data_IF_467675145115
#
_entry.id   IF_467675145115
#
_cell.length_a   1.000
_cell.length_b   1.000
_cell.length_c   1.000
_cell.angle_alpha   90.00
_cell.angle_beta   90.00
_cell.angle_gamma   90.00
#
_symmetry.space_group_name_H-M   'P 1'
#
loop_
_entity.id
_entity.type
_entity.pdbx_description
1 polymer ?
#
# COMPACT_ATOMS: atom_id res chain seq x y z
N UNK A 1 1.73 17.33 3.06
CA UNK A 1 1.67 17.26 3.98
C UNK A 1 0.75 16.53 4.39
N UNK A 2 0.32 15.35 5.37
CA UNK A 2 -0.96 14.44 5.04
C UNK A 2 -1.23 15.33 6.64
N UNK A 3 -2.52 14.93 7.05
CA UNK A 3 -2.82 15.93 8.15
C UNK A 3 -2.41 15.27 9.56
N UNK A 4 -1.61 14.37 9.46
CA UNK A 4 -0.89 13.61 10.64
C UNK A 4 0.40 14.55 11.30
N UNK A 5 1.01 15.01 9.98
CA UNK A 5 2.21 15.86 10.56
C UNK A 5 2.08 16.91 10.82
N UNK A 6 1.08 17.92 10.77
CA UNK A 6 0.43 18.84 11.79
C UNK A 6 0.62 18.53 12.64
N UNK A 7 -0.66 17.63 13.08
CA UNK A 7 -0.88 16.88 14.43
C UNK A 7 0.22 16.92 14.98
N UNK A 8 1.16 16.20 14.53
CA UNK A 8 2.65 15.71 15.56
C UNK A 8 3.40 16.73 15.56
N UNK A 9 3.44 17.99 14.99
CA UNK A 9 3.69 19.54 15.22
C UNK A 9 2.99 19.98 16.05
N UNK A 10 2.10 20.25 16.54
CA UNK A 10 1.35 20.66 17.50
C UNK A 10 1.37 19.88 18.62
N UNK A 11 1.56 18.79 18.82
CA UNK A 11 2.16 17.85 20.07
C UNK A 11 3.51 18.74 20.33
N UNK A 12 3.93 18.48 19.48
CA UNK A 12 5.36 18.90 19.51
C UNK A 12 5.59 19.79 20.29
N UNK A 13 5.04 21.24 19.81
CA UNK A 13 4.72 22.33 20.83
C UNK A 13 4.54 22.69 21.96
N UNK A 14 3.15 21.73 22.41
CA UNK A 14 2.76 21.34 23.56
C UNK A 14 3.84 21.18 24.84
N UNK A 15 4.78 20.21 24.14
CA UNK A 15 6.00 19.49 24.46
C UNK A 15 6.85 20.63 25.29
N UNK A 16 6.98 21.62 24.26
CA UNK A 16 8.24 22.46 24.10
C UNK A 16 7.37 23.64 25.35
N UNK A 17 6.04 23.62 24.83
CA UNK A 17 5.62 24.98 26.02
C UNK A 17 6.04 24.39 27.39
N UNK A 18 6.01 23.20 27.60
CA UNK A 18 6.40 22.89 29.75
C UNK A 18 7.88 23.02 29.40
N UNK A 19 8.54 23.43 28.60
CA UNK A 19 10.27 23.60 28.69
C UNK A 19 10.45 25.46 28.78
N UNK A 20 9.50 25.84 28.65
CA UNK A 20 9.27 27.63 28.51
C UNK A 20 9.47 28.02 26.87
N UNK A 21 9.82 26.99 26.07
CA UNK A 21 9.58 27.31 24.56
C UNK A 21 8.12 27.12 23.96
N UNK A 22 8.32 29.01 23.69
CA UNK A 22 7.20 28.72 22.64
C UNK A 22 7.61 29.36 21.23
N UNK A 23 6.81 28.40 20.21
CA UNK A 23 6.80 28.09 18.93
C UNK A 23 4.96 28.40 18.37
N UNK A 24 5.47 28.74 16.81
CA UNK A 24 4.33 28.62 16.23
C UNK A 24 4.40 27.63 14.85
N UNK A 25 3.45 27.25 14.69
CA UNK A 25 3.16 26.03 13.82
C UNK A 25 2.59 26.74 12.47
N UNK A 26 3.63 26.70 11.53
CA UNK A 26 2.97 27.29 10.08
C UNK A 26 2.84 25.75 9.04
N UNK A 27 1.51 25.35 8.62
CA UNK A 27 1.68 24.14 7.94
C UNK A 27 1.20 24.93 6.39
N UNK A 28 2.42 24.64 5.71
CA UNK A 28 2.95 24.92 4.11
C UNK A 28 1.99 24.04 3.05
N UNK A 29 1.14 23.75 3.28
CA UNK A 29 -0.11 22.96 2.33
C UNK A 29 0.71 22.87 0.68
N UNK A 30 1.15 24.09 0.38
CA UNK A 30 1.52 24.29 -0.97
C UNK A 30 3.03 24.91 -0.94
N UNK A 31 4.10 24.00 -1.16
CA UNK A 31 5.25 24.20 -1.57
C UNK A 31 5.67 24.54 -2.74
N UNK A 32 4.41 25.12 -4.41
CA UNK A 32 4.59 25.55 -5.29
C UNK A 32 3.84 25.94 -5.59
N UNK A 33 3.36 27.80 -5.81
CA UNK A 33 3.96 28.29 -5.42
C UNK A 33 4.24 28.51 -3.85
N UNK A 34 5.61 28.85 -3.30
CA UNK A 34 5.45 28.80 -2.04
C UNK A 34 5.19 30.10 -1.12
N UNK A 35 4.79 29.93 -0.21
CA UNK A 35 4.38 31.59 1.06
C UNK A 35 5.17 31.90 1.16
N UNK A 36 5.90 32.67 0.59
CA UNK A 36 7.33 33.60 1.20
C UNK A 36 6.87 34.49 2.22
N UNK A 37 5.88 35.01 2.04
CA UNK A 37 5.09 36.21 3.26
C UNK A 37 4.84 35.90 4.60
N UNK A 38 4.67 34.56 4.72
CA UNK A 38 4.07 33.95 5.27
C UNK A 38 5.30 33.48 6.55
N UNK A 39 6.59 32.66 5.84
CA UNK A 39 7.41 32.46 6.32
C UNK A 39 8.03 33.56 6.41
N UNK A 40 8.64 34.16 5.47
CA UNK A 40 9.05 35.81 6.71
C UNK A 40 8.62 36.45 7.74
N UNK A 41 6.89 36.10 7.97
CA UNK A 41 6.80 36.94 8.74
C UNK A 41 6.99 36.03 9.72
N UNK A 42 6.62 34.77 10.11
CA UNK A 42 7.11 33.74 10.83
C UNK A 42 8.42 34.16 11.29
N UNK A 43 9.35 33.56 10.31
CA UNK A 43 11.00 33.75 10.73
C UNK A 43 11.28 34.73 11.39
N UNK A 44 10.75 35.85 11.53
CA UNK A 44 11.34 37.70 11.99
C UNK A 44 11.15 37.55 13.20
N UNK A 45 9.64 36.54 13.60
CA UNK A 45 9.80 36.61 14.74
C UNK A 45 10.34 35.75 15.62
N UNK A 46 10.69 35.13 15.19
CA UNK A 46 11.30 32.99 15.74
C UNK A 46 13.07 33.57 15.76
N UNK A 47 13.72 32.84 16.85
CA UNK A 47 14.69 32.54 16.95
C UNK A 47 15.56 31.49 16.29
N UNK A 48 14.77 30.45 15.54
CA UNK A 48 15.46 29.27 14.88
C UNK A 48 13.86 29.18 14.14
N UNK A 49 14.01 28.80 13.05
CA UNK A 49 13.04 28.21 11.78
C UNK A 49 13.12 26.71 12.16
N UNK A 50 12.28 25.55 11.97
CA UNK A 50 11.97 24.56 11.97
C UNK A 50 10.99 24.20 10.85
N UNK A 51 11.94 23.04 9.98
CA UNK A 51 11.18 22.79 8.91
C UNK A 51 11.08 20.85 9.00
N UNK A 52 10.05 20.25 8.68
CA UNK A 52 9.43 18.97 8.86
C UNK A 52 9.29 18.38 7.81
N UNK A 53 9.55 17.73 7.10
CA UNK A 53 9.09 17.16 5.43
C UNK A 53 9.14 15.54 5.56
N UNK A 54 8.61 15.10 4.94
CA UNK A 54 8.56 13.58 4.49
C UNK A 54 9.37 13.46 3.10
N UNK A 55 10.45 14.27 2.71
CA UNK A 55 11.48 14.39 1.58
C UNK A 55 13.01 14.37 2.33
N UNK A 56 14.28 13.90 1.14
CA UNK A 56 15.13 14.08 1.42
C UNK A 56 15.56 16.03 1.49
N UNK A 57 16.44 16.43 2.55
CA UNK A 57 16.73 17.44 2.76
C UNK A 57 17.35 18.46 1.45
N UNK A 58 17.52 17.68 0.75
CA UNK A 58 17.99 18.75 -0.63
C UNK A 58 16.62 18.70 -1.42
N UNK A 59 16.25 19.87 -1.71
CA UNK A 59 15.04 20.09 -3.04
C UNK A 59 13.85 19.54 -2.46
N UNK A 60 13.68 19.47 -0.97
CA UNK A 60 12.36 19.24 -0.34
C UNK A 60 12.13 20.87 -0.13
N UNK A 61 10.76 21.01 0.88
CA UNK A 61 10.53 22.19 1.31
C UNK A 61 11.30 22.63 2.34
N UNK A 62 12.43 22.18 3.21
CA UNK A 62 13.75 22.93 4.01
C UNK A 62 14.23 23.63 3.48
N UNK A 63 14.82 23.05 1.96
CA UNK A 63 16.07 23.70 0.94
C UNK A 63 15.54 25.08 0.97
N UNK A 64 13.79 24.98 0.41
CA UNK A 64 13.29 26.01 -0.31
C UNK A 64 13.11 27.46 0.70
N UNK A 65 12.41 26.79 1.69
CA UNK A 65 12.43 27.54 3.37
C UNK A 65 13.68 28.13 3.53
N UNK A 66 15.22 27.38 3.65
CA UNK A 66 16.45 27.97 3.87
C UNK A 66 16.84 28.78 2.62
N UNK A 67 16.43 28.93 1.55
CA UNK A 67 16.27 29.99 0.30
C UNK A 67 16.15 31.13 0.87
N UNK A 68 14.46 31.07 0.98
CA UNK A 68 13.52 32.51 1.80
C UNK A 68 13.73 33.36 3.06
N UNK A 69 14.57 32.47 3.50
CA UNK A 69 14.71 33.20 4.89
C UNK A 69 16.32 33.15 5.18
N UNK A 70 17.14 33.07 3.89
CA UNK A 70 18.55 32.97 4.05
C UNK A 70 18.69 34.53 2.98
N UNK A 71 17.56 34.64 2.00
CA UNK A 71 17.95 35.96 1.41
C UNK A 71 16.93 37.12 1.94
N UNK A 72 15.69 36.47 3.17
CA UNK A 72 15.01 37.58 3.14
C UNK A 72 15.04 38.11 4.91
N UNK A 73 15.49 37.44 5.34
CA UNK A 73 15.67 37.43 6.83
C UNK A 73 16.57 36.22 7.84
N UNK A 74 17.75 36.07 7.63
CA UNK A 74 18.81 35.55 7.81
C UNK A 74 18.23 34.69 9.20
N UNK A 75 18.32 33.60 9.29
CA UNK A 75 17.85 32.83 10.91
C UNK A 75 18.25 31.62 10.59
N UNK A 76 18.61 31.08 11.87
CA UNK A 76 19.22 28.93 11.88
C UNK A 76 17.82 28.42 11.32
N UNK A 77 17.59 27.70 9.73
CA UNK A 77 16.85 26.48 9.93
C UNK A 77 17.54 25.64 10.17
N UNK A 78 16.78 24.52 10.95
CA UNK A 78 16.95 23.13 11.11
C UNK A 78 16.13 22.21 10.30
N UNK A 79 16.66 21.57 9.73
CA UNK A 79 15.48 20.54 8.59
C UNK A 79 15.62 18.90 9.58
N UNK A 80 14.32 18.92 9.92
CA UNK A 80 14.18 17.44 10.04
C UNK A 80 13.05 16.61 8.83
N UNK A 81 14.30 16.55 7.95
CA UNK A 81 13.87 15.67 6.95
C UNK A 81 14.42 13.86 6.72
N UNK A 82 14.05 13.13 5.98
CA UNK A 82 14.69 11.79 5.42
C UNK A 82 16.46 12.18 5.68
N UNK A 83 17.00 11.20 6.16
CA UNK A 83 18.62 11.23 5.86
C UNK A 83 18.72 11.00 4.72
N UNK A 84 20.07 11.94 4.12
CA UNK A 84 20.60 12.28 2.67
C UNK A 84 21.25 10.63 2.58
N UNK A 85 20.51 9.34 2.63
CA UNK A 85 21.08 8.04 2.60
C UNK A 85 19.73 7.37 1.82
N UNK A 86 20.41 6.64 1.38
CA UNK A 86 19.17 5.20 0.93
C UNK A 86 18.15 5.29 2.29
N UNK A 87 17.11 5.54 1.78
CA UNK A 87 15.95 5.03 3.28
C UNK A 87 14.88 4.17 2.39
N UNK A 88 14.80 3.19 3.27
CA UNK A 88 13.00 2.45 2.94
C UNK A 88 12.09 3.49 2.45
N UNK A 89 12.22 4.07 1.20
CA UNK A 89 10.96 5.33 0.79
C UNK A 89 9.88 4.39 0.32
N UNK A 90 8.99 4.56 1.04
CA UNK A 90 7.10 4.70 1.40
C UNK A 90 6.90 3.55 2.34
N UNK A 91 5.57 3.35 2.77
CA UNK A 91 5.02 2.55 3.68
C UNK A 91 5.03 1.15 2.87
N UNK A 92 5.13 0.97 1.55
CA UNK A 92 4.90 -0.05 0.69
C UNK A 92 6.07 -1.41 1.02
N UNK A 93 7.22 -0.37 1.11
CA UNK A 93 8.42 -1.54 1.63
C UNK A 93 8.95 -1.84 3.17
N UNK A 94 8.58 -0.53 3.84
CA UNK A 94 8.71 -0.80 5.32
C UNK A 94 7.62 -2.13 5.49
N UNK A 95 6.33 -2.44 4.65
CA UNK A 95 5.80 -3.84 5.18
C UNK A 95 6.08 -4.73 4.30
N UNK A 96 6.90 -4.71 3.32
CA UNK A 96 7.45 -5.90 2.68
C UNK A 96 8.78 -6.63 3.62
N UNK A 97 9.24 -5.57 4.63
CA UNK A 97 10.73 -6.04 5.03
C UNK A 97 9.97 -6.55 6.74
N UNK A 98 8.76 -5.33 6.74
CA UNK A 98 8.10 -5.72 8.27
C UNK A 98 7.38 -7.36 8.19
N UNK A 99 6.75 -7.54 7.19
CA UNK A 99 6.21 -9.09 6.96
C UNK A 99 7.44 -9.99 6.43
N UNK A 100 8.52 -9.67 6.68
CA UNK A 100 10.01 -10.47 6.44
C UNK A 100 9.79 -11.02 4.69
N UNK A 101 9.09 -10.96 4.16
CA UNK A 101 9.72 -10.85 2.37
C UNK A 101 11.27 -10.37 2.21
N UNK A 102 11.86 -10.71 2.93
CA UNK A 102 13.63 -10.38 2.80
C UNK A 102 14.50 -11.11 1.96
N UNK A 103 13.73 -12.46 1.45
CA UNK A 103 13.77 -13.62 0.58
C UNK A 103 13.86 -13.38 -1.05
N UNK A 104 14.77 -13.40 -2.55
CA UNK A 104 14.26 -13.24 -3.69
C UNK A 104 12.78 -14.24 -3.86
N UNK A 105 11.71 -13.80 -4.37
CA UNK A 105 11.02 -14.49 -4.67
C UNK A 105 9.71 -14.23 -3.78
N UNK A 106 9.54 -13.61 -2.51
CA UNK A 106 8.39 -13.92 -1.59
C UNK A 106 7.84 -12.13 -1.47
N UNK A 107 6.87 -12.31 -1.76
CA UNK A 107 5.84 -11.69 -1.92
C UNK A 107 4.39 -10.94 -1.23
N UNK A 108 4.54 -9.81 -1.12
CA UNK A 108 3.70 -8.79 -0.16
C UNK A 108 2.42 -8.51 -1.04
N UNK A 109 1.22 -8.47 -0.22
CA UNK A 109 0.42 -7.27 -0.65
C UNK A 109 -0.60 -6.40 0.48
N UNK A 110 -0.55 -5.21 0.75
CA UNK A 110 -1.03 -4.70 1.63
C UNK A 110 -2.65 -3.89 0.92
N UNK A 111 -3.42 -4.31 1.71
CA UNK A 111 -5.08 -4.31 1.20
C UNK A 111 -5.02 -2.55 1.93
N UNK A 112 -5.00 -1.69 1.20
CA UNK A 112 -5.64 -0.32 1.61
C UNK A 112 -7.23 0.05 1.07
N UNK A 113 -7.66 1.19 0.44
CA UNK A 113 -7.79 2.17 -0.66
C UNK A 113 -8.08 1.50 -1.92
N UNK A 114 -6.59 1.22 -2.52
CA UNK A 114 -5.86 0.36 -3.40
C UNK A 114 -4.88 -0.77 -3.17
N UNK A 115 -4.73 -1.41 -3.98
CA UNK A 115 -3.08 -2.37 -2.94
C UNK A 115 -2.01 -2.44 -3.78
N UNK A 116 -1.20 -2.73 -3.05
CA UNK A 116 0.00 -2.73 -3.46
C UNK A 116 0.57 -3.90 -3.05
N UNK A 117 0.90 -4.55 -4.20
CA UNK A 117 1.59 -5.73 -4.59
C UNK A 117 3.33 -5.62 -4.78
N UNK A 118 3.94 -6.27 -3.79
CA UNK A 118 5.43 -6.31 -4.24
C UNK A 118 6.00 -7.74 -4.09
N UNK A 119 6.90 -7.88 -5.00
CA UNK A 119 7.91 -8.93 -4.66
C UNK A 119 9.08 -8.96 -4.67
N UNK A 120 9.63 -9.01 -3.76
CA UNK A 120 11.63 -8.92 -3.43
C UNK A 120 12.01 -9.54 -4.67
N UNK A 121 12.74 -8.52 -5.74
CA UNK A 121 13.41 -9.28 -6.58
C UNK A 121 14.87 -9.45 -6.38
N UNK A 122 15.69 -9.34 -5.45
CA UNK A 122 16.79 -9.37 -5.25
C UNK A 122 17.65 -8.54 -5.28
N UNK A 123 18.96 -8.87 -5.82
CA UNK A 123 19.51 -7.81 -5.66
C UNK A 123 20.16 -7.26 -7.45
N UNK A 124 19.29 -8.17 -7.90
CA UNK A 124 19.43 -7.45 -9.72
C UNK A 124 18.41 -6.77 -10.12
N UNK A 125 18.01 -5.46 -10.82
CA UNK A 125 16.69 -5.34 -10.75
C UNK A 125 15.95 -6.09 -12.23
N UNK A 126 14.62 -6.48 -12.11
CA UNK A 126 14.39 -7.12 -12.92
C UNK A 126 13.42 -6.26 -13.64
N UNK A 127 13.75 -5.81 -15.08
CA UNK A 127 12.72 -4.67 -16.03
C UNK A 127 11.54 -5.62 -16.52
N UNK A 128 10.43 -5.32 -16.40
CA UNK A 128 9.49 -6.07 -16.59
C UNK A 128 8.67 -5.51 -18.34
N UNK A 129 8.32 -6.19 -19.20
CA UNK A 129 8.01 -6.25 -19.86
C UNK A 129 6.64 -6.51 -20.27
N UNK A 130 6.07 -7.13 -18.98
CA UNK A 130 4.45 -7.39 -18.26
C UNK A 130 3.72 -6.08 -17.60
N UNK A 131 4.36 -4.84 -17.89
CA UNK A 131 3.65 -3.98 -16.92
C UNK A 131 3.32 -4.21 -15.27
N UNK A 132 4.89 -4.34 -14.97
CA UNK A 132 4.95 -3.91 -13.84
C UNK A 132 6.03 -3.00 -13.32
N UNK A 133 5.71 -2.39 -12.29
CA UNK A 133 7.23 -1.72 -12.28
C UNK A 133 8.63 -2.04 -11.25
N UNK A 134 9.55 -1.78 -11.61
CA UNK A 134 10.85 -2.33 -10.56
C UNK A 134 11.43 -0.55 -9.81
N UNK A 135 11.14 -0.80 -8.48
CA UNK A 135 11.77 -0.31 -7.61
C UNK A 135 12.23 -0.16 -6.59
N UNK A 136 13.11 0.16 -6.44
CA UNK A 136 14.21 -0.06 -4.74
C UNK A 136 13.45 -0.33 -3.55
N UNK A 137 13.98 -1.62 -3.37
CA UNK A 137 13.21 -2.18 -1.87
C UNK A 137 13.43 -1.39 -0.68
N UNK A 138 15.13 -1.73 -0.45
CA UNK A 138 15.86 -1.00 0.82
C UNK A 138 17.53 -1.37 0.14
N UNK A 139 18.43 -0.55 1.04
CA UNK A 139 19.66 -0.47 0.97
C UNK A 139 20.15 -1.11 2.47
N UNK A 140 21.16 -2.10 2.59
CA UNK A 140 21.51 -3.09 3.85
C UNK A 140 22.86 -2.87 3.54
N UNK A 141 23.96 -3.05 4.25
CA UNK A 141 24.99 -3.04 4.09
C UNK A 141 25.78 -3.31 2.91
N UNK A 142 25.99 -1.80 2.14
CA UNK A 142 26.02 -1.55 1.12
C UNK A 142 25.57 -2.56 -0.26
N UNK A 143 24.77 -3.45 0.20
CA UNK A 143 23.95 -4.34 -0.99
C UNK A 143 22.59 -3.13 -1.32
N UNK A 144 22.01 -3.30 -2.30
CA UNK A 144 20.66 -2.66 -2.65
C UNK A 144 19.90 -4.39 -2.95
N UNK A 145 18.78 -3.78 -2.59
CA UNK A 145 17.90 -5.10 -2.72
C UNK A 145 16.38 -4.12 -4.06
N UNK A 146 15.98 -5.04 -4.59
CA UNK A 146 14.79 -4.51 -5.91
C UNK A 146 13.47 -5.02 -5.71
N UNK A 147 12.22 -4.75 -6.10
CA UNK A 147 10.89 -4.83 -6.39
C UNK A 147 10.28 -5.06 -7.02
N UNK A 148 9.76 -5.98 -7.42
CA UNK A 148 8.80 -5.90 -8.84
C UNK A 148 7.52 -5.40 -8.09
N UNK A 149 6.95 -3.94 -8.69
CA UNK A 149 5.59 -3.89 -8.45
C UNK A 149 4.73 -3.86 -9.00
N UNK A 150 3.11 -3.83 -8.29
CA UNK A 150 1.59 -3.64 -8.94
C UNK A 150 0.88 -3.06 -7.96
N UNK A 151 0.10 -1.77 -8.46
CA UNK A 151 -0.69 -1.24 -8.00
C UNK A 151 -2.39 -1.82 -8.02
N UNK A 152 -3.15 -1.74 -7.45
CA UNK A 152 -4.62 -1.82 -7.28
C UNK A 152 -5.29 -0.76 -6.65
N UNK A 153 -5.90 -0.04 -7.79
CA UNK A 153 -6.80 1.24 -7.32
C UNK A 153 -7.93 1.30 -6.76
N UNK A 154 -8.72 -0.07 -6.51
CA UNK A 154 -10.04 -0.62 -6.24
C UNK A 154 -9.85 -1.61 -5.41
N UNK A 155 -9.87 -1.88 -3.96
CA UNK A 155 -9.37 -2.46 -3.25
C UNK A 155 -10.87 -2.41 -1.89
N UNK A 156 -10.21 -1.36 -0.74
CA UNK A 156 -11.39 -0.74 0.06
C UNK A 156 -12.06 0.08 -0.69
N UNK A 157 -12.01 0.79 -1.79
CA UNK A 157 -12.67 1.49 -1.93
C UNK A 157 -13.95 0.96 -3.20
N UNK A 158 -13.66 0.04 -3.35
CA UNK A 158 -15.11 -0.64 -3.86
C UNK A 158 -15.83 -1.10 -2.86
N UNK A 159 -15.53 -1.13 -1.76
CA UNK A 159 -16.25 -1.86 -0.51
C UNK A 159 -17.15 -0.36 -0.09
N UNK A 160 -16.05 0.88 -0.20
CA UNK A 160 -16.70 2.00 -0.12
C UNK A 160 -18.37 2.21 -0.83
N UNK A 161 -17.97 2.06 -2.35
CA UNK A 161 -18.43 2.29 -3.25
C UNK A 161 -19.88 1.59 -2.78
N UNK A 162 -19.65 0.40 -2.52
CA UNK A 162 -20.75 -0.55 -2.30
C UNK A 162 -21.68 -0.14 -1.05
N UNK A 163 -20.96 0.80 -0.15
CA UNK A 163 -21.93 1.34 0.88
C UNK A 163 -22.42 2.53 0.90
N UNK A 164 -21.61 3.52 0.36
CA UNK A 164 -21.73 4.98 0.27
C UNK A 164 -22.68 5.48 -1.33
N UNK A 165 -22.53 4.66 -2.30
CA UNK A 165 -22.95 4.80 -3.79
C UNK A 165 -23.84 4.20 -4.05
N UNK A 166 -24.00 2.91 -3.67
CA UNK A 166 -24.99 1.86 -3.88
C UNK A 166 -25.87 1.28 -3.13
N UNK A 167 -25.15 1.92 -1.49
CA UNK A 167 -26.35 1.09 -0.60
C UNK A 167 -27.05 0.00 -0.22
N UNK A 168 -25.79 -1.05 -0.97
CA UNK A 168 -25.96 -2.56 -0.47
C UNK A 168 -25.47 -2.50 0.62
N UNK A 169 -24.31 -2.02 1.50
CA UNK A 169 -24.43 -2.45 2.89
C UNK A 169 -24.13 -1.37 3.50
N UNK A 170 -24.52 -1.18 4.96
CA UNK A 170 -24.35 -0.17 5.77
C UNK A 170 -22.97 -0.84 6.62
N UNK A 171 -22.45 -1.48 6.80
CA UNK A 171 -20.73 -1.63 7.12
C UNK A 171 -20.12 -2.36 6.20
N UNK A 172 -18.72 -2.53 6.09
CA UNK A 172 -17.60 -3.67 5.13
C UNK A 172 -17.95 -4.86 5.83
N UNK A 173 -18.12 -4.78 7.62
CA UNK A 173 -18.44 -6.07 7.89
C UNK A 173 -19.80 -7.07 7.22
N UNK A 174 -20.55 -6.56 6.43
CA UNK A 174 -21.83 -7.13 5.85
C UNK A 174 -21.38 -8.03 4.86
N UNK A 175 -20.06 -7.55 4.33
CA UNK A 175 -19.92 -7.76 3.12
C UNK A 175 -19.34 -9.53 3.06
N UNK A 176 -18.79 -10.16 4.20
CA UNK A 176 -18.09 -11.21 4.71
C UNK A 176 -19.80 -12.45 4.43
N UNK A 177 -20.51 -11.86 5.50
CA UNK A 177 -21.64 -12.72 5.82
C UNK A 177 -22.81 -12.75 4.30
N UNK A 178 -22.99 -11.37 3.93
CA UNK A 178 -23.55 -11.62 2.07
C UNK A 178 -23.19 -12.46 1.55
N UNK A 179 -21.44 -12.73 1.34
CA UNK A 179 -20.82 -13.32 -0.15
C UNK A 179 -20.74 -15.14 0.50
N UNK A 180 -20.61 -15.43 1.71
CA UNK A 180 -20.96 -17.07 2.72
C UNK A 180 -22.32 -17.31 1.77
N UNK A 181 -23.40 -16.16 2.00
CA UNK A 181 -24.45 -16.65 1.82
C UNK A 181 -24.90 -16.50 0.35
N UNK A 182 -24.03 -15.94 -0.74
CA UNK A 182 -24.68 -15.96 -1.99
C UNK A 182 -24.44 -17.15 -2.46
N UNK A 183 -25.31 -16.77 -3.66
CA UNK A 183 -25.48 -18.36 -5.08
C UNK A 183 -23.98 -18.90 -4.78
N UNK A 184 -23.66 -20.28 -4.81
CA UNK A 184 -22.26 -20.33 -5.18
C UNK A 184 -21.76 -21.09 -6.89
N UNK A 185 -23.28 -21.31 -7.23
CA UNK A 185 -23.12 -21.15 -8.52
C UNK A 185 -23.56 -19.94 -9.85
N UNK A 186 -23.49 -18.78 -8.87
CA UNK A 186 -23.75 -17.32 -9.34
C UNK A 186 -22.24 -17.26 -10.50
N UNK A 187 -22.60 -16.91 -11.64
CA UNK A 187 -21.09 -16.24 -12.32
C UNK A 187 -21.02 -14.67 -12.82
N UNK A 188 -21.44 -13.68 -11.59
CA UNK A 188 -21.41 -12.39 -11.74
C UNK A 188 -19.98 -11.76 -11.48
N UNK A 189 -19.54 -11.19 -12.28
CA UNK A 189 -17.93 -10.40 -11.81
C UNK A 189 -18.37 -9.23 -11.91
N UNK A 190 -17.22 -8.42 -11.23
CA UNK A 190 -17.72 -7.07 -11.05
C UNK A 190 -15.90 -6.71 -11.37
N UNK A 191 -15.55 -5.77 -12.82
CA UNK A 191 -14.42 -5.12 -12.89
C UNK A 191 -14.74 -3.79 -12.78
N UNK A 192 -13.57 -3.45 -11.30
CA UNK A 192 -13.79 -2.05 -10.89
C UNK A 192 -13.26 -1.00 -11.46
N UNK A 193 -13.42 -1.00 -12.85
CA UNK A 193 -12.34 0.30 -13.27
C UNK A 193 -13.17 1.47 -13.69
N UNK A 194 -13.47 2.32 -12.02
CA UNK A 194 -13.86 3.47 -12.16
C UNK A 194 -12.97 4.46 -12.24
N UNK A 195 -11.85 4.58 -12.10
CA UNK A 195 -10.97 5.24 -12.66
C UNK A 195 -9.67 4.87 -13.68
N UNK A 196 -10.12 4.01 -14.44
CA UNK A 196 -9.15 2.71 -15.34
C UNK A 196 -8.67 1.57 -14.33
N UNK A 197 -8.28 0.63 -15.59
CA UNK A 197 -7.22 -0.08 -14.65
C UNK A 197 -5.66 -0.12 -14.66
N UNK A 198 -5.42 0.13 -13.92
CA UNK A 198 -3.51 0.26 -13.31
C UNK A 198 -2.94 -1.14 -13.77
N UNK A 199 -1.97 -1.68 -13.13
CA UNK A 199 -1.12 -2.70 -13.18
C UNK A 199 -2.47 -3.79 -13.43
N UNK A 200 -1.92 -4.93 -14.19
CA UNK A 200 -1.21 -4.78 -15.56
C UNK A 200 -1.46 -4.74 -16.82
N UNK A 201 -2.77 -3.91 -16.74
CA UNK A 201 -3.49 -3.53 -17.69
C UNK A 201 -3.05 -2.35 -18.34
N UNK A 202 -3.06 -1.38 -17.40
CA UNK A 202 -2.82 0.41 -17.64
C UNK A 202 -3.61 1.20 -19.10
N UNK A 203 -4.96 0.32 -18.38
CA UNK A 203 -5.98 1.07 -19.41
C UNK A 203 -6.52 2.00 -18.79
N UNK A 204 -6.12 3.49 -18.74
CA UNK A 204 -6.93 4.33 -18.49
C UNK A 204 -8.30 4.83 -18.64
N UNK A 205 -9.00 4.73 -19.43
CA UNK A 205 -10.19 5.26 -20.35
C UNK A 205 -11.09 3.36 -20.11
N UNK A 206 -10.71 3.07 -19.43
CA UNK A 206 -11.63 1.17 -19.01
C UNK A 206 -12.82 1.70 -18.30
N UNK A 207 -14.14 1.71 -18.59
CA UNK A 207 -15.09 1.80 -17.30
C UNK A 207 -15.37 0.36 -16.50
N UNK A 208 -15.92 0.34 -15.20
CA UNK A 208 -16.35 -0.43 -14.30
C UNK A 208 -17.80 -1.13 -14.77
N UNK A 209 -17.16 -2.50 -15.08
CA UNK A 209 -18.69 -3.09 -15.11
C UNK A 209 -19.15 -4.31 -14.53
N UNK A 210 -20.39 -4.74 -14.50
CA UNK A 210 -20.61 -6.16 -13.85
C UNK A 210 -21.45 -6.91 -14.83
N UNK A 211 -20.73 -8.66 -14.97
CA UNK A 211 -20.69 -9.01 -16.26
C UNK A 211 -21.27 -10.58 -15.53
N UNK A 212 -21.74 -11.25 -16.58
CA UNK A 212 -22.29 -12.61 -16.31
C UNK A 212 -23.20 -12.98 -15.05
N UNK A 213 -24.36 -11.53 -14.91
CA UNK A 213 -25.79 -11.47 -14.13
C UNK A 213 -26.16 -12.70 -15.34
N UNK A 214 -27.58 -13.24 -14.11
CA UNK A 214 -28.50 -13.59 -14.23
C UNK A 214 -29.88 -13.49 -13.58
N UNK A 215 -31.06 -14.14 -13.93
CA UNK A 215 -32.18 -13.85 -13.21
C UNK A 215 -32.24 -13.95 -12.00
N UNK A 216 -31.08 -15.37 -11.76
CA UNK A 216 -31.26 -15.26 -10.13
C UNK A 216 -29.72 -14.35 -9.29
N UNK A 217 -29.47 -13.18 -9.95
CA UNK A 217 -28.17 -12.40 -9.25
C UNK A 217 -29.41 -11.63 -8.71
N UNK A 218 -28.71 -11.10 -7.20
CA UNK A 218 -29.30 -10.34 -6.29
C UNK A 218 -28.34 -9.82 -5.60
N UNK A 219 -29.00 -8.84 -4.78
CA UNK A 219 -27.46 -8.09 -3.89
C UNK A 219 -26.33 -9.12 -3.05
N UNK A 220 -26.72 -10.04 -2.78
CA UNK A 220 -25.35 -10.85 -2.54
C UNK A 220 -24.36 -11.37 -3.26
N UNK A 221 -24.96 -11.48 -4.47
CA UNK A 221 -24.32 -11.82 -5.33
C UNK A 221 -23.29 -10.78 -6.24
N UNK A 222 -23.97 -9.74 -6.12
CA UNK A 222 -23.11 -8.36 -6.64
C UNK A 222 -22.50 -8.19 -5.56
N UNK A 223 -22.56 -8.51 -4.02
CA UNK A 223 -21.72 -7.86 -3.28
C UNK A 223 -20.70 -9.22 -2.92
N UNK A 224 -20.54 -9.89 -2.96
CA UNK A 224 -19.78 -11.37 -3.47
C UNK A 224 -18.58 -11.00 -4.45
N UNK A 225 -19.70 -10.73 -5.70
CA UNK A 225 -18.60 -10.28 -6.95
C UNK A 225 -17.67 -9.09 -6.47
N UNK A 226 -17.86 -8.17 -5.94
CA UNK A 226 -16.76 -7.17 -5.61
C UNK A 226 -16.08 -7.43 -4.73
N UNK A 227 -16.37 -8.10 -3.68
CA UNK A 227 -15.22 -8.23 -2.74
C UNK A 227 -14.51 -9.11 -3.33
N UNK A 228 -14.44 -10.38 -4.55
CA UNK A 228 -13.87 -11.49 -4.97
C UNK A 228 -12.91 -10.65 -6.04
N UNK A 229 -13.71 -9.76 -6.60
CA UNK A 229 -12.64 -8.44 -7.56
C UNK A 229 -11.58 -8.63 -7.42
N UNK A 230 -11.46 -7.99 -5.79
CA UNK A 230 -10.27 -7.44 -5.09
C UNK A 230 -9.12 -8.77 -5.00
N UNK A 231 -9.07 -9.79 -4.41
CA UNK A 231 -8.68 -11.26 -5.05
C UNK A 231 -8.06 -11.60 -6.63
N UNK A 232 -9.12 -11.14 -7.24
CA UNK A 232 -8.86 -11.86 -8.68
C UNK A 232 -7.76 -10.86 -9.01
N UNK A 233 -7.94 -8.93 -8.53
CA UNK A 233 -6.63 -8.44 -9.20
C UNK A 233 -5.49 -8.40 -8.56
N UNK A 234 -5.68 -8.62 -7.40
CA UNK A 234 -4.17 -9.18 -7.21
C UNK A 234 -3.28 -10.63 -7.27
N UNK A 235 -4.47 -11.49 -7.64
CA UNK A 235 -4.40 -12.76 -8.45
C UNK A 235 -3.58 -12.59 -9.94
N UNK A 236 -3.94 -11.39 -10.59
CA UNK A 236 -3.40 -10.75 -11.44
C UNK A 236 -2.24 -10.46 -11.66
N UNK A 237 -1.72 -9.55 -10.61
CA UNK A 237 -0.06 -9.19 -10.56
C UNK A 237 0.73 -10.62 -10.32
N UNK A 238 0.38 -11.12 -9.18
CA UNK A 238 1.03 -12.12 -8.92
C UNK A 238 1.48 -13.20 -9.64
N UNK A 239 0.81 -13.36 -10.54
CA UNK A 239 0.64 -14.77 -11.73
C UNK A 239 1.55 -13.96 -13.15
N UNK A 240 1.27 -12.21 -12.89
CA UNK A 240 2.40 -12.02 -14.07
C UNK A 240 4.14 -11.97 -13.10
N UNK A 241 4.04 -11.56 -11.88
CA UNK A 241 5.14 -11.40 -11.00
C UNK A 241 5.65 -12.83 -11.15
N UNK A 242 5.25 -14.13 -11.10
CA UNK A 242 5.38 -15.48 -11.45
C UNK A 242 6.32 -15.31 -13.22
N UNK A 243 5.50 -14.76 -13.63
CA UNK A 243 5.84 -15.14 -15.41
C UNK A 243 7.11 -14.71 -15.63
N UNK A 244 7.35 -13.39 -15.06
CA UNK A 244 8.70 -12.51 -15.16
C UNK A 244 10.09 -13.14 -14.60
N UNK A 245 9.90 -13.54 -13.46
CA UNK A 245 11.29 -14.19 -13.22
C UNK A 245 10.78 -15.80 -13.17
N UNK A 246 9.73 -16.54 -13.52
CA UNK A 246 9.67 -18.42 -13.65
C UNK A 246 9.45 -18.87 -12.44
N UNK A 247 9.64 -18.16 -11.09
CA UNK A 247 9.54 -18.09 -9.69
C UNK A 247 8.32 -18.52 -8.85
N UNK A 248 8.37 -19.77 -8.03
CA UNK A 248 7.08 -20.18 -7.95
C UNK A 248 7.16 -19.43 -6.45
N UNK A 249 5.95 -18.61 -6.08
CA UNK A 249 5.04 -18.27 -5.04
C UNK A 249 4.96 -18.95 -3.85
N UNK A 250 5.47 -19.34 -3.04
CA UNK A 250 5.24 -20.40 -1.73
C UNK A 250 4.12 -19.43 -0.78
N UNK A 251 3.93 -18.06 -0.67
CA UNK A 251 3.43 -17.70 0.17
C UNK A 251 2.90 -16.18 -0.27
N UNK A 252 1.65 -15.82 -0.06
CA UNK A 252 1.59 -14.56 -0.29
C UNK A 252 0.83 -14.02 1.21
N UNK A 253 2.20 -12.82 1.92
CA UNK A 253 2.41 -12.38 2.36
C UNK A 253 1.33 -11.21 2.60
N UNK A 254 0.40 -10.90 3.90
CA UNK A 254 -1.23 -10.01 3.40
C UNK A 254 -0.99 -9.08 5.23
N UNK A 255 -1.28 -7.72 4.28
CA UNK A 255 -1.48 -6.73 5.92
C UNK A 255 -3.04 -5.64 5.75
N UNK A 256 -3.28 -5.00 6.45
CA UNK A 256 -4.31 -4.06 6.02
C UNK A 256 -5.62 -4.51 6.59
N UNK A 257 -6.42 -3.09 6.19
CA UNK A 257 -8.07 -3.15 7.27
C UNK A 257 -8.87 -4.16 6.25
N UNK A 258 -8.85 -4.57 5.11
CA UNK A 258 -10.07 -5.67 4.76
C UNK A 258 -9.00 -7.09 4.55
N UNK A 259 -7.76 -7.53 5.28
CA UNK A 259 -7.42 -9.01 5.47
C UNK A 259 -8.38 -9.38 7.27
N UNK A 260 -9.28 -8.21 7.74
CA UNK A 260 -10.01 -8.69 8.85
C UNK A 260 -11.17 -9.45 8.17
N UNK A 261 -11.53 -9.35 6.97
CA UNK A 261 -12.98 -10.24 5.98
C UNK A 261 -12.07 -11.51 6.04
N UNK A 262 -12.32 -12.63 6.75
CA UNK A 262 -11.79 -14.05 6.80
C UNK A 262 -12.71 -14.70 4.88
N UNK A 263 -13.59 -14.61 4.54
CA UNK A 263 -13.82 -14.91 3.32
C UNK A 263 -12.95 -14.15 1.89
N UNK A 264 -12.90 -12.97 2.13
CA UNK A 264 -11.59 -12.56 1.30
C UNK A 264 -10.43 -13.24 1.33
N UNK A 265 -9.61 -13.42 2.76
CA UNK A 265 -8.70 -14.17 2.85
C UNK A 265 -8.58 -15.73 2.18
N UNK A 266 -9.48 -16.20 2.80
CA UNK A 266 -9.63 -17.74 2.15
C UNK A 266 -9.86 -18.33 0.29
N UNK A 267 -10.29 -16.58 0.13
CA UNK A 267 -11.08 -17.10 -1.42
C UNK A 267 -9.81 -16.45 -2.24
N UNK A 268 -8.84 -15.50 -1.67
CA UNK A 268 -7.24 -15.15 -2.19
C UNK A 268 -6.54 -16.13 -1.81
N UNK A 269 -6.44 -17.37 -1.10
CA UNK A 269 -5.50 -18.23 -0.84
C UNK A 269 -6.37 -19.43 -1.84
N UNK A 270 -7.60 -19.18 -2.14
CA UNK A 270 -8.58 -20.23 -3.02
C UNK A 270 -8.02 -19.90 -4.51
N UNK A 271 -7.78 -18.82 -5.24
CA UNK A 271 -7.88 -18.33 -6.34
C UNK A 271 -6.59 -18.44 -7.11
N UNK A 272 -5.70 -17.58 -6.10
CA UNK A 272 -4.52 -17.68 -6.11
C UNK A 272 -3.42 -19.44 -5.88
N UNK A 273 -4.25 -20.27 -5.65
CA UNK A 273 -3.91 -21.58 -5.04
C UNK A 273 -2.96 -21.54 -4.13
N UNK A 274 -2.71 -20.86 -3.32
CA UNK A 274 -1.28 -20.18 -2.22
C UNK A 274 -1.64 -20.29 -1.23
N UNK A 275 -0.84 -20.44 -0.37
CA UNK A 275 -1.41 -20.04 1.36
C UNK A 275 -1.16 -18.34 1.61
N UNK A 276 -1.92 -18.09 2.11
CA UNK A 276 -2.31 -16.56 2.13
C UNK A 276 -2.08 -16.79 4.09
N UNK A 277 -0.91 -15.85 4.38
CA UNK A 277 -0.69 -15.58 5.87
C UNK A 277 -0.51 -13.91 6.44
N UNK A 278 -1.23 -13.82 7.36
CA UNK A 278 -1.51 -12.52 8.09
C UNK A 278 -0.43 -12.91 8.98
N UNK A 279 0.47 -11.21 8.92
CA UNK A 279 1.60 -11.69 10.51
C UNK A 279 0.81 -11.04 11.29
N UNK A 280 0.53 -11.11 12.76
CA UNK A 280 0.37 -10.50 14.23
C UNK A 280 0.36 -9.18 14.27
N UNK A 281 0.99 -8.41 13.49
CA UNK A 281 1.15 -6.84 13.79
C UNK A 281 0.27 -6.43 12.78
N UNK A 282 -0.85 -5.77 13.12
CA UNK A 282 -1.40 -5.06 11.47
C UNK A 282 -0.79 -3.76 10.59
N UNK A 283 0.26 -2.83 11.67
CA UNK A 283 1.35 -2.03 10.99
C UNK A 283 2.25 -2.51 10.79
N UNK A 284 2.41 -3.44 9.60
CA UNK A 284 3.82 -3.74 9.09
C UNK A 284 4.87 -2.67 8.38
N UNK A 285 3.97 -1.88 8.11
CA UNK A 285 5.04 -0.76 7.39
C UNK A 285 5.75 0.11 8.84
N UNK A 286 4.96 0.65 9.48
CA UNK A 286 5.73 0.75 10.57
C UNK A 286 6.38 -0.26 11.69
N UNK A 287 6.44 -1.00 11.46
CA UNK A 287 7.60 -2.67 12.70
C UNK A 287 8.63 -2.74 11.26
N UNK A 288 8.04 -2.76 9.73
CA UNK A 288 9.73 -3.05 9.08
C UNK A 288 10.44 -1.51 8.99
N UNK A 289 10.41 -0.19 9.32
CA UNK A 289 10.70 0.72 9.61
C UNK A 289 11.59 0.85 10.76
N UNK A 290 10.95 0.11 12.10
CA UNK A 290 11.35 0.26 13.70
C UNK A 290 12.82 -0.85 13.15
N UNK A 291 12.43 -2.13 12.67
CA UNK A 291 13.53 -3.11 12.71
C UNK A 291 14.70 -2.83 11.43
N UNK A 292 14.38 -1.69 9.97
CA UNK A 292 15.24 -1.49 9.83
C UNK A 292 15.91 -0.28 10.56
N UNK A 293 15.63 0.55 11.10
CA UNK A 293 16.67 1.49 11.96
C UNK A 293 17.25 0.56 13.56
N UNK A 294 16.35 0.01 14.06
CA UNK A 294 16.85 -0.75 15.28
C UNK A 294 18.65 -1.78 14.01
N UNK A 295 18.81 -2.41 13.41
CA UNK A 295 19.60 -3.03 12.03
C UNK A 295 20.50 -2.22 11.95
N UNK A 296 20.15 -1.13 11.74
CA UNK A 296 20.81 0.16 11.14
C UNK A 296 21.77 0.57 12.13
N UNK A 297 21.42 0.65 13.39
CA UNK A 297 21.97 1.00 15.04
C UNK A 297 22.29 -0.43 15.90
N UNK A 298 22.32 -1.34 15.11
CA UNK A 298 23.33 -2.63 15.55
C UNK A 298 22.42 -3.35 16.89
N UNK A 299 20.87 -2.49 17.05
CA UNK A 299 20.53 -3.33 17.96
C UNK A 299 19.81 -4.53 17.41
N UNK A 300 19.92 -4.84 16.48
CA UNK A 300 19.28 -6.35 16.27
C UNK A 300 19.90 -6.93 15.19
N UNK A 301 20.03 -8.28 15.44
CA UNK A 301 20.45 -9.03 14.31
C UNK A 301 20.31 -9.54 13.16
N UNK A 302 20.58 -9.34 11.68
CA UNK A 302 19.43 -9.42 10.77
C UNK A 302 18.02 -11.35 10.77
N UNK A 303 19.35 -12.43 11.45
CA UNK A 303 18.74 -13.76 12.24
C UNK A 303 17.99 -13.42 13.22
N UNK A 304 18.01 -12.93 14.05
CA UNK A 304 17.17 -12.87 15.05
C UNK A 304 15.47 -12.52 14.80
N UNK A 305 15.37 -11.31 13.94
CA UNK A 305 14.07 -10.29 13.68
C UNK A 305 12.95 -11.21 13.29
N UNK A 306 13.35 -12.32 12.00
CA UNK A 306 12.27 -13.17 11.66
C UNK A 306 11.97 -14.57 12.29
N UNK A 307 12.82 -14.78 13.59
CA UNK A 307 12.36 -16.51 14.38
C UNK A 307 11.53 -16.79 14.49
N UNK A 308 10.58 -15.63 14.84
CA UNK A 308 8.91 -16.17 15.82
C UNK A 308 8.07 -15.81 14.26
N UNK A 309 8.11 -17.15 13.75
CA UNK A 309 7.19 -17.51 12.42
C UNK A 309 5.81 -17.45 12.71
N UNK A 310 4.74 -17.11 13.70
CA UNK A 310 3.55 -16.83 14.43
C UNK A 310 2.88 -15.90 13.34
N UNK A 311 1.62 -16.99 12.23
CA UNK A 311 1.33 -15.98 11.12
C UNK A 311 -0.55 -16.79 11.50
N UNK A 312 -1.45 -16.18 11.17
CA UNK A 312 -2.43 -16.81 10.94
C UNK A 312 -2.21 -17.06 9.36
N UNK A 313 -2.78 -18.26 8.92
CA UNK A 313 -2.68 -18.87 7.62
C UNK A 313 -4.14 -19.02 7.07
N UNK A 314 -4.04 -18.81 5.62
CA UNK A 314 -5.50 -19.68 4.89
C UNK A 314 -4.35 -20.58 3.93
N UNK A 315 -5.05 -21.72 4.25
CA UNK A 315 -4.72 -23.00 2.91
C UNK A 315 -5.72 -22.88 2.21
N UNK A 316 -5.14 -23.03 0.77
CA UNK A 316 -5.83 -23.18 -0.61
C UNK A 316 -6.69 -24.82 -0.35
N UNK A 317 -8.17 -24.31 -0.87
CA UNK A 317 -9.08 -25.96 -0.04
C UNK A 317 -9.96 -25.70 -1.58
N UNK A 318 -10.09 -24.88 -3.06
CA UNK A 318 -10.90 -24.97 -3.67
C UNK A 318 -9.50 -26.02 -4.92
N UNK A 319 -10.89 -26.78 -5.19
CA UNK A 319 -9.67 -27.89 -6.45
C UNK A 319 -9.14 -27.05 -7.71
N UNK A 320 -8.36 -27.47 -8.17
CA UNK A 320 -8.08 -26.82 -9.59
C UNK A 320 -9.14 -26.66 -10.53
N UNK A 321 -10.05 -27.42 -10.79
CA UNK A 321 -10.81 -27.21 -11.97
C UNK A 321 -11.33 -25.96 -11.59
N UNK A 322 -12.40 -25.68 -10.24
CA UNK A 322 -12.96 -25.07 -10.19
C UNK A 322 -12.42 -23.27 -9.74
N UNK A 323 -11.21 -23.31 -9.69
CA UNK A 323 -10.10 -22.54 -9.63
C UNK A 323 -9.64 -22.20 -11.17
N UNK A 324 -9.42 -22.92 -12.12
CA UNK A 324 -9.27 -22.26 -13.39
C UNK A 324 -11.14 -21.61 -14.53
N UNK A 325 -11.88 -22.20 -13.65
CA UNK A 325 -13.51 -21.90 -14.20
C UNK A 325 -13.67 -20.53 -13.66
N UNK A 326 -13.16 -19.80 -12.34
CA UNK A 326 -13.73 -19.07 -11.79
C UNK A 326 -12.74 -17.67 -12.26
N UNK A 327 -11.51 -18.29 -12.36
CA UNK A 327 -10.35 -17.05 -13.07
C UNK A 327 -10.23 -17.05 -14.41
N UNK A 328 -10.58 -17.93 -15.11
CA UNK A 328 -11.03 -17.73 -16.68
C UNK A 328 -12.29 -16.59 -16.90
N UNK A 329 -13.58 -16.86 -15.97
CA UNK A 329 -14.74 -16.17 -16.05
C UNK A 329 -14.47 -14.57 -15.74
N UNK A 330 -13.25 -14.35 -14.90
CA UNK A 330 -12.64 -13.07 -14.31
C UNK A 330 -12.16 -12.76 -15.64
N UNK A 331 -11.09 -13.34 -15.82
CA UNK A 331 -10.25 -13.00 -17.49
C UNK A 331 -11.39 -12.69 -18.76
N UNK A 332 -12.20 -12.88 -18.95
CA UNK A 332 -13.27 -12.91 -19.46
C UNK A 332 -13.97 -11.90 -19.53
N UNK A 333 -14.46 -11.52 -17.95
CA UNK A 333 -15.00 -10.24 -17.61
C UNK A 333 -14.10 -9.13 -17.80
N UNK A 334 -12.81 -8.88 -17.81
CA UNK A 334 -11.83 -8.20 -18.01
C UNK A 334 -11.99 -7.67 -19.39
N UNK A 335 -11.72 -8.57 -20.05
CA UNK A 335 -11.44 -8.55 -21.76
C UNK A 335 -12.43 -7.45 -22.03
N UNK A 336 -13.81 -7.69 -21.44
CA UNK A 336 -14.72 -6.82 -22.32
C UNK A 336 -14.73 -5.05 -21.69
N UNK A 337 -13.35 -4.77 -20.73
CA UNK A 337 -13.29 -3.72 -20.56
C UNK A 337 -11.82 -2.93 -21.24
N UNK A 338 -11.35 -4.15 -21.72
CA UNK A 338 -10.15 -3.67 -22.45
C UNK A 338 -10.10 -3.22 -23.67
N UNK A 339 -11.58 -3.58 -24.58
CA UNK A 339 -11.78 -3.23 -25.73
C UNK A 339 -11.95 -1.90 -26.22
#
# INVERSE_FOLDING_TARGET
MRRDGVRLAYEAVKLLEKDGIHATVLDMYCVKPLDKEAIVKAASNAKVVVTAEEHAPFGGLGSMVSQVVGAECPRKVLNIALPDAPVVSGTSQGALFGQGCIEKGMVKATYGTGSSVMMNAGTEPIMSDLGLVTSLAWGLNGKITYVLEGNINYTGAVITWLKDDMGLITSPGETQEMSEQANKNDTTYLVPAFSGLGAPYWKSDAKAIIYGMSRTTGKKEVVKAALESIAYQITDIVEMMKAEDVMTVKELCVDGGPTRNQYLMKFQSDILGTTVSLPRCEESSAFGAGLMAGLSCGLYKMESIFEVKNRNQFIPSMNAVEREQKYSGWKNAVEKVLV
#
